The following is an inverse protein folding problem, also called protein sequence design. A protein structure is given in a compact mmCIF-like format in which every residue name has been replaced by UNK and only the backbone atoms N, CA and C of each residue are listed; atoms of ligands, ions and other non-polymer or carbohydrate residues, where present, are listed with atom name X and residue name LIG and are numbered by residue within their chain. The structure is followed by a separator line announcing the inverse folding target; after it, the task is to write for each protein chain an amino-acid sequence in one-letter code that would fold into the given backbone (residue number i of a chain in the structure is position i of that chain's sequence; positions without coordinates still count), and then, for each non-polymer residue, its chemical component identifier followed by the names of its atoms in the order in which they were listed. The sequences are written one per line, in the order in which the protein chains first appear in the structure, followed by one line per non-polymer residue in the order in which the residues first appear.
data_IF_664165646243
#
_entry.id   IF_664165646243
#
_cell.length_a   1.000
_cell.length_b   1.000
_cell.length_c   1.000
_cell.angle_alpha   90.00
_cell.angle_beta   90.00
_cell.angle_gamma   90.00
#
_symmetry.space_group_name_H-M   'P 1'
#
loop_
_entity.id
_entity.type
_entity.pdbx_description
1 polymer ?
#
# COMPACT_ATOMS: atom_id res chain seq x y z
N UNK A 1 9.26 38.92 -49.20
CA UNK A 1 9.33 37.69 -48.88
C UNK A 1 9.79 37.22 -47.46
N UNK A 2 9.10 37.58 -46.88
CA UNK A 2 8.80 37.48 -44.90
C UNK A 2 8.77 36.32 -44.28
N UNK A 3 9.82 35.61 -43.85
CA UNK A 3 9.29 33.81 -43.40
C UNK A 3 9.12 34.26 -41.85
N UNK A 4 7.64 34.18 -41.54
CA UNK A 4 7.09 33.43 -40.51
C UNK A 4 7.35 32.41 -39.74
N UNK A 5 8.83 32.61 -38.69
CA UNK A 5 9.20 31.44 -37.65
C UNK A 5 7.84 32.04 -36.38
N UNK A 6 7.34 30.70 -36.58
CA UNK A 6 6.54 30.33 -35.45
C UNK A 6 7.40 29.22 -34.52
N UNK A 7 7.41 30.21 -33.41
CA UNK A 7 8.31 29.69 -32.26
C UNK A 7 6.95 29.00 -31.47
N UNK A 8 7.36 27.57 -31.47
CA UNK A 8 6.50 26.52 -30.49
C UNK A 8 6.73 26.70 -29.43
N UNK A 9 6.31 27.49 -28.20
CA UNK A 9 6.21 27.47 -27.17
C UNK A 9 6.83 26.31 -26.38
N UNK A 10 7.63 26.43 -25.59
CA UNK A 10 7.96 25.08 -24.57
C UNK A 10 6.36 24.60 -24.04
N UNK A 11 5.73 23.11 -24.42
CA UNK A 11 4.69 22.85 -23.22
C UNK A 11 5.29 23.12 -22.14
N UNK A 12 4.80 23.20 -20.99
CA UNK A 12 5.45 23.31 -19.87
C UNK A 12 4.40 21.64 -19.26
N UNK A 13 5.32 20.76 -19.46
CA UNK A 13 5.28 19.61 -18.74
C UNK A 13 4.55 19.97 -17.33
N UNK A 14 3.32 20.21 -17.15
CA UNK A 14 2.69 20.00 -15.75
C UNK A 14 3.43 18.49 -14.94
N UNK A 15 4.13 18.96 -14.47
CA UNK A 15 4.38 17.61 -13.27
C UNK A 15 3.24 17.71 -12.36
N UNK A 16 2.70 15.82 -12.48
CA UNK A 16 1.52 15.76 -12.15
C UNK A 16 1.66 15.68 -10.58
N UNK A 17 1.56 16.42 -9.20
CA UNK A 17 2.09 16.28 -8.36
C UNK A 17 2.23 14.33 -8.10
N UNK A 18 3.10 14.23 -7.44
CA UNK A 18 3.53 13.00 -6.58
C UNK A 18 2.46 12.55 -5.75
N UNK A 19 0.93 11.77 -6.23
CA UNK A 19 0.98 11.35 -5.33
C UNK A 19 1.05 9.56 -4.61
N UNK A 20 1.96 10.08 -3.40
CA UNK A 20 1.61 9.16 -2.49
C UNK A 20 1.33 8.32 -1.85
N UNK A 21 1.39 7.03 -1.81
CA UNK A 21 0.46 5.87 -1.89
C UNK A 21 -0.14 5.94 -0.68
N UNK A 22 -1.32 6.45 -0.28
CA UNK A 22 -2.48 6.60 0.84
C UNK A 22 -3.63 5.15 1.04
N UNK A 23 -2.84 4.36 1.21
CA UNK A 23 -4.41 3.49 1.63
C UNK A 23 -5.75 4.29 1.63
N UNK A 24 -6.10 5.56 1.99
CA UNK A 24 -7.30 5.94 2.19
C UNK A 24 -7.40 7.25 1.10
N UNK A 25 -8.37 6.05 -0.14
CA UNK A 25 -9.39 6.37 -0.98
C UNK A 25 -10.65 6.34 -0.43
N UNK A 26 -11.10 7.37 0.19
CA UNK A 26 -13.15 8.00 0.02
C UNK A 26 -13.38 7.71 1.83
N UNK A 27 -13.94 8.35 2.03
CA UNK A 27 -14.77 8.41 3.31
C UNK A 27 -15.04 7.39 4.18
N UNK A 28 -14.54 7.84 5.48
CA UNK A 28 -15.09 7.13 6.80
C UNK A 28 -16.28 6.45 6.46
N UNK A 29 -16.28 5.06 5.91
CA UNK A 29 -17.60 4.52 6.36
C UNK A 29 -17.26 3.68 7.68
N UNK A 30 -17.79 3.89 9.17
CA UNK A 30 -17.82 3.05 10.30
C UNK A 30 -17.89 1.58 10.00
N UNK A 31 -18.13 1.04 9.12
CA UNK A 31 -18.48 -0.33 8.87
C UNK A 31 -17.11 -1.16 7.90
N UNK A 32 -15.95 -0.50 8.07
CA UNK A 32 -14.49 -1.55 6.89
C UNK A 32 -14.94 -3.13 7.57
N UNK A 33 -15.78 -3.80 7.20
CA UNK A 33 -15.90 -5.09 7.38
C UNK A 33 -14.46 -5.93 7.42
N UNK A 34 -14.69 -7.21 8.18
CA UNK A 34 -13.49 -7.88 8.21
C UNK A 34 -12.30 -8.28 6.96
N UNK A 35 -13.49 -8.39 6.00
CA UNK A 35 -13.25 -8.77 4.66
C UNK A 35 -12.54 -7.62 3.83
N UNK A 36 -13.25 -6.37 3.87
CA UNK A 36 -12.90 -5.62 3.52
C UNK A 36 -11.26 -4.70 4.05
N UNK A 37 -11.00 -5.04 5.13
CA UNK A 37 -9.97 -5.16 5.85
C UNK A 37 -8.58 -5.78 5.21
N UNK A 38 -8.97 -7.04 5.34
CA UNK A 38 -8.28 -7.88 4.76
C UNK A 38 -7.54 -7.61 3.26
N UNK A 39 -8.71 -7.46 2.72
CA UNK A 39 -8.36 -7.29 0.87
C UNK A 39 -7.46 -6.31 0.98
N UNK A 40 -7.51 -4.96 1.65
CA UNK A 40 -6.89 -4.04 1.71
C UNK A 40 -5.62 -4.20 2.38
N UNK A 41 -5.82 -4.29 3.37
CA UNK A 41 -4.04 -4.52 4.37
C UNK A 41 -3.40 -5.83 3.47
N UNK A 42 -3.88 -6.89 3.15
CA UNK A 42 -3.23 -7.84 2.12
C UNK A 42 -2.74 -7.20 0.82
N UNK A 43 -3.25 -6.58 0.66
CA UNK A 43 -2.84 -5.73 -1.26
C UNK A 43 -1.14 -5.32 -0.66
N UNK A 44 -1.33 -4.49 0.08
CA UNK A 44 -0.44 -3.89 0.09
C UNK A 44 0.91 -4.11 0.97
N UNK A 45 0.26 -5.17 1.97
CA UNK A 45 1.58 -6.20 2.40
C UNK A 45 1.87 -6.97 0.90
N UNK A 46 1.07 -7.32 -0.06
CA UNK A 46 1.93 -8.08 -1.24
C UNK A 46 2.65 -7.06 -2.31
N UNK A 47 2.15 -5.67 -2.24
CA UNK A 47 2.87 -4.67 -2.98
C UNK A 47 4.16 -4.47 -1.81
N UNK A 48 4.39 -4.15 -0.85
CA UNK A 48 5.35 -4.25 0.20
C UNK A 48 6.57 -5.40 -0.21
N UNK A 49 6.46 -6.88 -0.48
CA UNK A 49 7.10 -7.50 -0.67
C UNK A 49 7.62 -7.81 -2.32
N UNK A 50 6.70 -7.27 -3.03
CA UNK A 50 7.11 -7.57 -4.45
C UNK A 50 8.15 -5.76 -4.68
N UNK A 51 8.08 -4.92 -4.13
CA UNK A 51 8.75 -3.79 -3.98
C UNK A 51 10.26 -4.63 -3.56
N UNK A 52 10.44 -5.52 -2.26
CA UNK A 52 11.55 -5.99 -1.90
C UNK A 52 12.23 -6.72 -2.75
N UNK A 53 11.52 -7.29 -3.57
CA UNK A 53 11.81 -8.50 -4.41
C UNK A 53 12.64 -7.72 -5.94
N UNK A 54 11.79 -7.03 -6.30
CA UNK A 54 12.14 -6.09 -7.14
C UNK A 54 13.57 -5.39 -6.90
N UNK A 55 13.61 -4.78 -5.45
CA UNK A 55 14.57 -4.69 -5.05
C UNK A 55 15.90 -5.22 -5.18
N UNK A 56 15.42 -6.29 -4.75
CA UNK A 56 16.69 -7.60 -4.90
C UNK A 56 17.35 -7.92 -5.88
N UNK A 57 16.30 -8.21 -6.32
CA UNK A 57 17.01 -8.41 -8.10
C UNK A 57 17.30 -7.52 -8.82
N UNK A 58 17.12 -6.20 -8.80
CA UNK A 58 17.70 -4.64 -9.42
C UNK A 58 19.29 -4.96 -9.01
N UNK A 59 19.25 -4.91 -7.62
CA UNK A 59 20.84 -5.15 -6.93
C UNK A 59 22.04 -6.21 -8.00
N UNK A 60 21.11 -7.21 -8.76
CA UNK A 60 22.04 -8.23 -9.25
C UNK A 60 22.71 -7.50 -10.70
N UNK A 61 22.04 -6.08 -10.90
CA UNK A 61 22.07 -5.50 -12.33
C UNK A 61 22.54 -4.12 -12.21
N UNK A 62 22.65 -3.84 -11.19
CA UNK A 62 23.01 -2.15 -10.70
C UNK A 62 24.27 -1.91 -9.74
N UNK A 63 24.91 -1.41 -9.68
CA UNK A 63 26.16 -0.81 -8.75
C UNK A 63 26.06 -0.83 -7.08
N UNK A 64 24.64 0.12 -7.75
CA UNK A 64 24.05 0.64 -6.04
C UNK A 64 22.91 -0.12 -6.18
N UNK A 65 22.63 -0.64 -5.25
CA UNK A 65 21.14 -1.49 -4.12
C UNK A 65 20.06 -0.26 -4.13
N UNK A 66 18.84 -0.82 -4.67
CA UNK A 66 17.85 0.06 -4.35
C UNK A 66 17.66 0.36 -3.50
N UNK A 67 17.47 -0.21 -2.12
CA UNK A 67 17.37 0.26 -0.97
C UNK A 67 18.47 -0.60 0.02
N UNK A 68 18.99 -0.09 1.16
CA UNK A 68 20.08 -0.41 2.04
C UNK A 68 18.95 -1.63 3.01
N UNK A 69 20.33 -2.19 4.04
CA UNK A 69 19.32 -3.11 4.68
C UNK A 69 18.27 -2.87 5.50
N UNK A 70 18.69 -2.01 6.27
CA UNK A 70 17.79 -0.83 7.20
C UNK A 70 15.73 -0.38 6.58
N UNK A 71 16.03 0.50 4.94
CA UNK A 71 15.20 0.09 4.35
C UNK A 71 14.28 -1.13 4.29
N UNK A 72 15.05 -2.17 3.74
CA UNK A 72 14.44 -3.59 3.43
C UNK A 72 14.09 -4.25 4.95
N UNK A 73 14.88 -4.00 5.83
CA UNK A 73 14.14 -4.28 7.31
C UNK A 73 12.48 -3.65 7.81
N UNK A 74 13.12 -1.58 7.78
CA UNK A 74 11.84 -1.00 7.92
C UNK A 74 10.47 -1.81 6.84
N UNK A 75 10.25 -1.57 5.61
CA UNK A 75 9.53 -2.32 4.75
C UNK A 75 9.00 -3.78 5.29
N UNK A 76 10.13 -4.75 5.58
CA UNK A 76 9.39 -6.09 6.23
C UNK A 76 8.72 -6.14 7.70
N UNK A 77 9.50 -5.39 8.38
CA UNK A 77 9.03 -4.49 9.75
C UNK A 77 7.06 -4.27 9.48
N UNK A 78 6.74 -3.63 8.35
CA UNK A 78 5.93 -2.43 7.95
C UNK A 78 4.82 -3.47 7.71
N UNK A 79 5.42 -4.62 6.94
CA UNK A 79 4.28 -5.81 6.27
C UNK A 79 3.71 -6.36 7.47
N UNK A 80 5.09 -7.12 8.45
CA UNK A 80 4.37 -7.63 9.51
C UNK A 80 3.51 -7.09 10.10
N UNK A 81 3.99 -6.08 10.70
CA UNK A 81 2.87 -4.80 11.37
C UNK A 81 2.04 -4.93 11.17
N UNK A 82 1.34 -4.78 9.93
CA UNK A 82 0.06 -4.88 9.29
C UNK A 82 -0.92 -5.97 9.06
N UNK A 83 0.12 -7.22 8.78
CA UNK A 83 -0.32 -8.31 9.15
C UNK A 83 -1.00 -8.80 10.91
N UNK A 84 0.01 -8.40 11.40
CA UNK A 84 -0.63 -8.67 12.99
C UNK A 84 -1.84 -7.70 13.36
N UNK A 85 -1.84 -6.74 12.76
CA UNK A 85 -2.79 -5.75 13.16
C UNK A 85 -4.64 -6.15 12.72
N UNK A 86 -4.43 -6.76 11.55
CA UNK A 86 -5.38 -7.40 10.87
C UNK A 86 -5.66 -8.80 11.46
N UNK A 87 -4.74 -9.49 11.82
CA UNK A 87 -4.88 -11.07 12.55
C UNK A 87 -5.63 -10.77 13.96
N UNK A 88 -5.30 -9.49 14.65
CA UNK A 88 -5.72 -8.97 15.85
C UNK A 88 -7.37 -8.52 15.47
N UNK A 89 -7.91 -7.62 14.69
CA UNK A 89 -9.36 -7.47 14.31
C UNK A 89 -10.18 -8.34 13.94
N UNK A 90 -9.58 -9.55 13.27
CA UNK A 90 -10.19 -10.99 12.71
C UNK A 90 -10.17 -11.74 13.86
N UNK A 91 -9.39 -11.94 15.09
CA UNK A 91 -9.78 -12.92 16.43
C UNK A 91 -10.75 -11.29 16.68
N UNK A 92 -10.90 -10.38 17.11
CA UNK A 92 -12.01 -9.72 17.91
C UNK A 92 -13.42 -9.95 16.99
N UNK A 93 -13.44 -10.20 15.50
CA UNK A 93 -14.80 -10.53 14.95
C UNK A 93 -15.14 -11.71 15.40
N UNK A 94 -14.44 -12.72 15.29
CA UNK A 94 -14.80 -14.29 15.48
C UNK A 94 -14.96 -14.55 16.98
N UNK A 95 -14.46 -13.56 18.24
CA UNK A 95 -14.76 -13.53 19.59
C UNK A 95 -16.34 -12.89 19.64
N UNK A 96 -16.60 -11.86 18.82
CA UNK A 96 -17.67 -11.08 18.73
C UNK A 96 -19.41 -11.80 18.46
N UNK A 97 -18.61 -12.53 17.07
CA UNK A 97 -19.98 -13.31 16.47
C UNK A 97 -19.93 -15.13 17.69
N UNK A 98 -19.03 -15.38 18.11
CA UNK A 98 -19.42 -16.08 19.13
C UNK A 98 -19.50 -15.90 20.27
N UNK A 99 -19.63 -14.72 20.73
CA UNK A 99 -20.25 -14.58 21.94
C UNK A 99 -21.69 -14.11 21.60
N UNK A 100 -22.07 -14.01 20.19
CA UNK A 100 -23.51 -13.39 19.78
C UNK A 100 -23.99 -14.70 19.68
N UNK A 101 -23.38 -15.74 19.12
CA UNK A 101 -24.41 -17.17 19.32
C UNK A 101 -24.75 -17.87 20.22
N UNK A 102 -23.91 -17.46 21.67
CA UNK A 102 -24.11 -17.93 22.78
C UNK A 102 -25.19 -17.87 23.42
N UNK A 103 -25.14 -15.99 23.05
CA UNK A 103 -26.67 -14.99 23.78
C UNK A 103 -28.00 -15.42 23.27
N UNK A 104 -27.67 -16.03 22.15
CA UNK A 104 -29.16 -16.34 21.29
C UNK A 104 -29.74 -18.02 21.09
N UNK A 105 -28.42 -18.99 21.98
CA UNK A 105 -29.29 -20.12 22.45
C UNK A 105 -29.26 -20.90 23.23
N UNK A 106 -29.51 -19.14 24.79
CA UNK A 106 -30.01 -19.09 25.67
C UNK A 106 -31.40 -18.21 26.04
#
# INVERSE_FOLDING_TARGET
MAKNTITSAPVEAVAEPFKAFQWQYGKYEHHHSLQTAALDIGKGIATILEIIEAGLAAHEHYETPMFNDNDRASLLRMAITSASLLAEKASGEIEFENTRFQKAAE
#
